data_IF_374646271297
#
_entry.id   IF_374646271297
#
_cell.length_a   1.000
_cell.length_b   1.000
_cell.length_c   1.000
_cell.angle_alpha   90.00
_cell.angle_beta   90.00
_cell.angle_gamma   90.00
#
_symmetry.space_group_name_H-M   'P 1'
#
loop_
_entity.id
_entity.type
_entity.pdbx_description
1 polymer ?
#
# COMPACT_ATOMS: atom_id res chain seq x y z
N UNK A 1 -0.15 -21.78 22.91
CA UNK A 1 -0.30 -20.66 22.19
C UNK A 1 -1.68 -19.90 22.00
N UNK A 2 -0.86 -18.22 22.40
CA UNK A 2 -2.00 -17.66 23.25
C UNK A 2 -3.19 -17.16 21.84
N UNK A 3 -4.42 -16.51 21.84
CA UNK A 3 -5.00 -15.84 20.57
C UNK A 3 -4.47 -14.92 20.05
N UNK A 4 -3.94 -14.28 20.78
CA UNK A 4 -2.91 -13.10 20.37
C UNK A 4 -2.34 -13.50 19.57
N UNK A 5 -0.92 -14.51 19.74
CA UNK A 5 -0.24 -15.01 18.76
C UNK A 5 -1.09 -15.41 17.69
N UNK A 6 -1.66 -16.28 17.40
CA UNK A 6 -2.62 -16.42 16.55
C UNK A 6 -3.48 -15.19 15.33
N UNK A 7 -3.61 -14.10 16.21
CA UNK A 7 -4.23 -12.57 15.46
C UNK A 7 -3.22 -12.25 15.00
N UNK A 8 -2.04 -12.27 15.72
CA UNK A 8 -0.52 -11.29 15.07
C UNK A 8 -0.16 -11.81 13.95
N UNK A 9 -0.15 -13.42 13.67
CA UNK A 9 0.24 -13.97 13.08
C UNK A 9 -0.60 -14.21 11.21
N UNK A 10 -1.71 -13.87 11.75
CA UNK A 10 -2.71 -14.03 10.54
C UNK A 10 -2.76 -12.23 10.33
N UNK A 11 -2.61 -11.40 10.92
CA UNK A 11 -2.04 -10.14 10.73
C UNK A 11 -1.04 -9.68 10.04
N UNK A 12 0.32 -10.13 10.05
CA UNK A 12 1.57 -10.02 9.57
C UNK A 12 1.27 -11.10 7.88
N UNK A 13 0.77 -12.15 8.23
CA UNK A 13 0.15 -12.87 7.01
C UNK A 13 -0.58 -12.10 5.88
N UNK A 14 -1.03 -11.09 5.96
CA UNK A 14 -2.21 -10.03 5.23
C UNK A 14 -0.95 -9.39 5.12
N UNK A 15 -0.03 -8.52 5.86
CA UNK A 15 0.38 -7.34 6.04
C UNK A 15 1.72 -8.07 4.51
N UNK A 16 2.37 -9.12 4.77
CA UNK A 16 2.76 -9.55 3.55
C UNK A 16 2.49 -9.86 2.11
N UNK A 17 1.19 -10.34 2.32
CA UNK A 17 0.49 -10.47 1.31
C UNK A 17 -0.23 -8.91 0.44
N UNK A 18 -0.46 -8.22 1.02
CA UNK A 18 -0.74 -6.94 0.44
C UNK A 18 0.23 -6.05 0.12
N UNK A 19 1.61 -6.44 0.85
CA UNK A 19 3.09 -5.90 0.91
C UNK A 19 3.32 -6.31 -0.86
N UNK A 20 3.46 -7.70 -0.57
CA UNK A 20 3.80 -8.01 -2.43
C UNK A 20 3.10 -7.86 -3.51
N UNK A 21 1.61 -7.15 -3.15
CA UNK A 21 0.64 -7.14 -4.42
C UNK A 21 1.14 -5.76 -4.61
N UNK A 22 0.95 -4.41 -3.93
CA UNK A 22 1.08 -3.35 -4.19
C UNK A 22 2.90 -3.13 -4.98
N UNK A 23 3.76 -4.37 -3.91
CA UNK A 23 5.38 -4.05 -4.50
C UNK A 23 5.26 -4.18 -6.05
N UNK A 24 4.46 -5.20 -6.12
CA UNK A 24 4.48 -5.40 -7.61
C UNK A 24 3.63 -5.32 -8.88
N UNK A 25 2.78 -4.30 -8.51
CA UNK A 25 1.94 -3.89 -9.39
C UNK A 25 2.81 -2.19 -9.30
N UNK A 26 3.86 -1.36 -8.25
CA UNK A 26 4.21 -0.40 -8.28
C UNK A 26 5.74 -1.05 -9.21
N UNK A 27 6.44 -1.97 -9.10
CA UNK A 27 7.77 -2.81 -10.01
C UNK A 27 7.04 -2.39 -11.29
N UNK A 28 5.83 -2.86 -12.08
CA UNK A 28 5.34 -2.79 -13.03
C UNK A 28 4.86 -1.25 -13.44
N UNK A 29 4.35 -0.49 -12.43
CA UNK A 29 4.06 0.77 -13.05
C UNK A 29 5.48 1.79 -12.95
N UNK A 30 6.86 1.20 -12.45
CA UNK A 30 8.02 1.75 -12.29
C UNK A 30 8.27 1.52 -13.83
N UNK A 31 8.36 0.29 -14.06
CA UNK A 31 9.13 -0.03 -15.38
C UNK A 31 8.31 0.45 -16.80
N UNK A 32 7.09 0.72 -16.54
CA UNK A 32 5.99 1.66 -17.67
C UNK A 32 6.19 3.06 -17.68
N UNK A 33 7.39 3.24 -16.62
CA UNK A 33 7.10 4.77 -16.20
C UNK A 33 6.07 6.12 -15.42
N UNK A 34 4.69 4.84 -15.34
CA UNK A 34 3.98 5.27 -14.27
C UNK A 34 3.85 5.36 -13.22
N UNK A 35 2.70 5.94 -12.76
CA UNK A 35 2.59 6.48 -10.91
C UNK A 35 1.31 5.21 -10.80
N UNK A 36 1.51 4.12 -9.91
CA UNK A 36 0.33 3.23 -9.40
C UNK A 36 -0.71 4.21 -8.27
N UNK A 37 -1.79 4.26 -8.79
CA UNK A 37 -2.80 4.81 -7.66
C UNK A 37 -4.05 4.52 -6.85
N UNK A 38 -4.57 4.01 -6.11
CA UNK A 38 -5.56 3.30 -5.42
C UNK A 38 -6.38 4.57 -4.99
N UNK A 39 -7.52 4.43 -4.75
CA UNK A 39 -9.11 5.47 -4.88
C UNK A 39 -9.59 5.01 -3.38
N UNK A 40 -10.07 5.68 -2.40
CA UNK A 40 -10.82 5.21 -1.46
C UNK A 40 -12.26 5.13 -1.93
N UNK A 41 -12.95 4.58 -0.97
CA UNK A 41 -14.29 4.26 -1.30
C UNK A 41 -14.75 3.20 -2.73
N UNK A 42 -13.34 2.61 -3.32
CA UNK A 42 -13.79 1.60 -4.66
C UNK A 42 -12.81 0.22 -3.98
N UNK A 43 -13.37 -0.53 -4.96
CA UNK A 43 -12.44 -2.29 -4.62
C UNK A 43 -11.30 -1.78 -4.13
N UNK A 44 -10.71 -0.43 -4.15
CA UNK A 44 -8.95 -0.55 -3.82
C UNK A 44 -8.92 -0.23 -2.63
N UNK A 45 -10.34 0.31 -1.86
CA UNK A 45 -9.90 1.23 -0.37
C UNK A 45 -9.21 0.43 0.39
N UNK A 46 -9.19 -1.09 0.22
CA UNK A 46 -8.33 -1.80 1.23
C UNK A 46 -6.98 -1.90 0.54
N UNK A 47 -6.33 -1.12 -0.11
CA UNK A 47 -5.02 -1.19 -1.06
C UNK A 47 -4.80 0.48 -0.57
N UNK A 48 -5.75 1.76 -0.65
CA UNK A 48 -5.32 2.87 -0.03
C UNK A 48 -5.21 3.03 1.30
N UNK A 49 -6.19 2.27 2.59
CA UNK A 49 -5.90 2.09 3.98
C UNK A 49 -4.60 1.62 4.15
N UNK A 50 -4.39 0.43 3.53
CA UNK A 50 -3.03 -0.18 3.93
C UNK A 50 -1.71 0.96 3.39
N UNK A 51 -1.70 1.38 2.07
CA UNK A 51 -0.74 2.42 2.07
C UNK A 51 -0.61 3.54 3.10
N UNK A 52 -1.79 4.05 3.27
CA UNK A 52 -1.90 5.07 4.40
C UNK A 52 -1.31 5.07 5.90
N UNK A 53 -2.01 3.20 6.62
CA UNK A 53 -1.26 2.81 7.62
C UNK A 53 0.29 2.45 7.68
N UNK A 54 1.05 2.51 6.17
CA UNK A 54 2.04 2.17 6.46
C UNK A 54 2.88 2.97 6.00
N UNK A 55 2.52 4.02 5.35
CA UNK A 55 3.01 4.71 4.95
C UNK A 55 4.60 5.42 5.11
N UNK A 56 4.90 4.92 6.42
CA UNK A 56 6.73 5.21 6.93
C UNK A 56 7.12 3.84 6.44
N UNK A 57 7.14 3.05 6.12
CA UNK A 57 7.69 1.63 5.57
C UNK A 57 7.64 2.19 4.03
N UNK A 58 6.29 2.07 3.42
CA UNK A 58 7.07 2.63 2.22
C UNK A 58 8.25 3.76 1.86
N UNK A 59 8.01 4.87 2.49
CA UNK A 59 8.90 6.17 2.99
C UNK A 59 10.38 5.51 2.73
N UNK A 60 10.35 4.80 3.24
CA UNK A 60 11.57 4.27 3.89
C UNK A 60 12.28 2.89 2.81
N UNK A 61 11.85 2.67 2.27
CA UNK A 61 11.91 1.65 0.63
C UNK A 61 12.44 2.90 -0.32
N UNK A 62 12.15 4.04 0.12
CA UNK A 62 12.55 5.38 -1.14
C UNK A 62 11.31 5.05 -2.03
N UNK A 63 9.73 4.75 -1.75
CA UNK A 63 8.58 4.91 -2.51
C UNK A 63 7.86 6.56 -2.17
N UNK A 64 7.59 7.17 -2.82
CA UNK A 64 7.33 8.51 -2.90
C UNK A 64 5.96 8.31 -2.99
N UNK A 65 4.85 8.58 -1.72
CA UNK A 65 3.51 8.38 -1.05
C UNK A 65 2.81 9.95 -1.36
N UNK A 66 2.08 10.27 -2.38
CA UNK A 66 1.27 11.13 -2.71
C UNK A 66 -0.28 11.23 -2.44
N UNK A 67 -0.57 12.10 -1.56
CA UNK A 67 -2.17 12.35 -1.71
C UNK A 67 -2.61 13.26 -3.03
N UNK A 68 -3.59 12.65 -4.10
CA UNK A 68 -3.90 13.26 -5.25
C UNK A 68 -5.54 13.88 -4.82
N UNK A 69 -6.08 14.71 -3.69
CA UNK A 69 -7.26 14.99 -4.24
C UNK A 69 -7.77 15.86 -3.26
N UNK A 70 -8.33 17.26 -3.25
CA UNK A 70 -8.91 17.92 -2.14
C UNK A 70 -9.74 17.24 -1.02
N UNK A 71 -9.98 15.99 -1.23
CA UNK A 71 -10.74 15.26 -0.30
C UNK A 71 -9.94 14.01 -0.23
N UNK A 72 -8.95 13.57 -0.40
CA UNK A 72 -8.18 12.89 0.33
C UNK A 72 -8.19 11.44 -0.16
N UNK A 73 -9.01 11.66 -1.67
CA UNK A 73 -9.44 10.12 -1.64
C UNK A 73 -8.79 8.67 -2.68
N UNK A 74 -7.73 9.80 -3.45
CA UNK A 74 -6.53 9.14 -4.16
C UNK A 74 -5.09 9.09 -3.49
N UNK A 75 -4.28 8.07 -3.58
CA UNK A 75 -3.16 7.68 -3.04
C UNK A 75 -2.24 7.30 -3.86
N UNK A 76 -1.27 7.95 -4.79
CA UNK A 76 -0.39 7.75 -5.64
C UNK A 76 1.19 7.72 -5.14
N UNK A 77 1.69 5.87 -5.41
CA UNK A 77 2.83 5.52 -5.23
C UNK A 77 3.82 5.73 -6.48
N UNK A 78 4.57 6.25 -6.16
CA UNK A 78 6.01 6.51 -7.49
C UNK A 78 7.32 5.73 -6.85
N UNK A 79 7.88 4.96 -7.67
CA UNK A 79 9.42 4.28 -7.66
C UNK A 79 10.43 5.50 -7.87
N UNK A 80 10.97 6.31 -7.37
CA UNK A 80 12.02 7.31 -8.30
C UNK A 80 13.58 6.81 -8.10
#
# INVERSE_FOLDING_TARGET
MTLQEELKNKANKKFDEFWDEIKGDLEKAAENWETLSYEKNTSEDRLFNFVMANKGKFEKEGIIIEQLDLMNKTVTLNWM
#
